data_IF_877343852288
#
_entry.id   IF_877343852288
#
_cell.length_a   1.000
_cell.length_b   1.000
_cell.length_c   1.000
_cell.angle_alpha   90.00
_cell.angle_beta   90.00
_cell.angle_gamma   90.00
#
_symmetry.space_group_name_H-M   'P 1'
#
loop_
_entity.id
_entity.type
_entity.pdbx_description
1 polymer ?
2 non-polymer ?
3 non-polymer ?
4 non-polymer ?
5 water ?
#
# COMPACT_ATOMS: atom_id res chain seq x y z
N UNK A 21 10.47 -3.46 -12.96
CA UNK A 21 11.79 -4.01 -12.57
C UNK A 21 12.70 -2.90 -12.03
N UNK A 22 12.72 -1.73 -12.67
CA UNK A 22 13.53 -0.55 -12.23
C UNK A 22 12.60 0.48 -11.60
N UNK A 23 13.04 1.13 -10.53
CA UNK A 23 12.34 2.29 -9.91
C UNK A 23 13.07 3.57 -10.29
N UNK A 24 12.31 4.51 -10.85
CA UNK A 24 12.79 5.86 -11.19
C UNK A 24 12.04 6.85 -10.32
N UNK A 25 12.63 8.04 -10.13
CA UNK A 25 11.95 9.22 -9.55
C UNK A 25 10.73 9.54 -10.42
N UNK A 26 9.56 9.59 -9.79
CA UNK A 26 8.27 9.88 -10.45
C UNK A 26 8.31 11.27 -11.10
N UNK A 27 9.03 12.22 -10.52
CA UNK A 27 9.03 13.64 -10.99
C UNK A 27 9.93 13.85 -12.20
N UNK A 28 11.09 13.20 -12.28
CA UNK A 28 12.14 13.57 -13.29
C UNK A 28 12.69 12.33 -14.01
N UNK A 29 12.47 11.11 -13.51
CA UNK A 29 12.91 9.88 -14.19
C UNK A 29 14.29 9.40 -13.74
N UNK A 30 14.91 10.06 -12.76
CA UNK A 30 16.22 9.65 -12.21
C UNK A 30 16.17 8.17 -11.79
N UNK A 31 17.17 7.37 -12.17
CA UNK A 31 17.31 5.96 -11.75
C UNK A 31 17.56 5.86 -10.25
N UNK A 32 16.76 5.10 -9.51
CA UNK A 32 16.85 5.09 -8.02
C UNK A 32 17.15 3.67 -7.52
N UNK A 33 16.36 2.67 -7.91
CA UNK A 33 16.48 1.32 -7.33
C UNK A 33 15.87 0.26 -8.25
N UNK A 34 15.73 -0.96 -7.76
CA UNK A 34 15.23 -2.16 -8.49
C UNK A 34 14.33 -2.96 -7.56
N UNK A 35 13.37 -3.69 -8.12
CA UNK A 35 12.51 -4.63 -7.36
C UNK A 35 13.43 -5.66 -6.69
N UNK A 36 14.49 -6.08 -7.39
CA UNK A 36 15.47 -7.09 -6.92
C UNK A 36 16.11 -6.65 -5.60
N UNK A 37 16.12 -5.34 -5.30
CA UNK A 37 16.84 -4.76 -4.14
C UNK A 37 15.89 -4.52 -2.95
N UNK A 38 14.62 -4.91 -3.08
CA UNK A 38 13.65 -4.78 -1.96
C UNK A 38 14.18 -5.62 -0.79
N UNK A 39 13.99 -5.12 0.44
CA UNK A 39 14.43 -5.80 1.69
C UNK A 39 13.21 -6.02 2.60
N UNK A 40 12.79 -7.28 2.85
CA UNK A 40 11.78 -7.56 3.87
C UNK A 40 12.17 -7.03 5.26
N UNK A 44 8.37 -7.75 6.16
CA UNK A 44 7.65 -7.04 5.06
C UNK A 44 8.52 -5.92 4.51
N UNK A 45 8.55 -5.74 3.18
CA UNK A 45 9.27 -4.62 2.52
C UNK A 45 8.45 -3.32 2.67
N UNK A 46 7.12 -3.43 2.85
CA UNK A 46 6.23 -2.25 3.04
C UNK A 46 5.98 -2.00 4.53
N UNK A 47 6.15 -0.73 4.93
CA UNK A 47 5.87 -0.20 6.29
C UNK A 47 5.06 1.09 6.15
N UNK A 48 3.89 1.17 6.76
CA UNK A 48 3.07 2.42 6.74
C UNK A 48 3.35 3.15 8.05
N UNK A 49 3.90 4.35 7.96
CA UNK A 49 4.36 5.13 9.14
C UNK A 49 3.81 6.56 9.06
N UNK A 50 3.81 7.26 10.20
CA UNK A 50 3.46 8.69 10.34
C UNK A 50 4.62 9.42 10.99
N UNK A 51 4.95 10.61 10.49
CA UNK A 51 5.95 11.53 11.09
C UNK A 51 5.24 12.40 12.13
N UNK A 52 5.98 13.21 12.92
CA UNK A 52 5.35 14.07 13.93
C UNK A 52 4.42 15.15 13.36
N UNK A 53 4.50 15.46 12.06
CA UNK A 53 3.58 16.40 11.37
C UNK A 53 2.33 15.65 10.85
N UNK A 54 2.20 14.36 11.22
CA UNK A 54 1.00 13.55 11.00
C UNK A 54 0.89 13.08 9.56
N UNK A 55 1.96 13.26 8.77
CA UNK A 55 2.00 12.86 7.36
C UNK A 55 2.24 11.35 7.35
N UNK A 56 1.41 10.64 6.58
CA UNK A 56 1.48 9.16 6.42
C UNK A 56 2.32 8.90 5.19
N UNK A 57 3.28 8.00 5.32
CA UNK A 57 4.12 7.51 4.21
C UNK A 57 3.95 6.00 4.16
N UNK A 58 3.78 5.48 2.93
CA UNK A 58 3.93 4.04 2.62
C UNK A 58 5.38 3.87 2.19
N UNK A 59 6.20 3.27 3.05
CA UNK A 59 7.67 3.15 2.87
C UNK A 59 7.98 1.73 2.41
N UNK A 60 8.76 1.63 1.33
CA UNK A 60 9.39 0.37 0.87
C UNK A 60 10.86 0.41 1.28
N UNK A 61 11.32 -0.65 1.94
CA UNK A 61 12.75 -0.81 2.34
C UNK A 61 13.53 -1.48 1.19
N UNK A 62 14.66 -0.87 0.85
CA UNK A 62 15.62 -1.36 -0.18
C UNK A 62 16.96 -1.56 0.51
N UNK A 63 17.66 -2.64 0.14
CA UNK A 63 19.07 -2.87 0.52
C UNK A 63 19.94 -1.78 -0.11
N UNK A 64 19.63 -1.39 -1.35
CA UNK A 64 20.50 -0.55 -2.21
C UNK A 64 19.62 0.45 -2.94
N UNK A 65 20.17 1.64 -3.17
CA UNK A 65 19.61 2.71 -4.02
C UNK A 65 20.76 3.57 -4.56
N UNK A 66 20.50 4.30 -5.63
CA UNK A 66 21.45 5.19 -6.32
C UNK A 66 20.69 6.46 -6.71
N UNK A 67 21.38 7.49 -7.20
CA UNK A 67 20.77 8.71 -7.76
C UNK A 67 20.13 9.61 -6.71
N UNK A 68 20.37 9.33 -5.44
CA UNK A 68 19.88 10.14 -4.29
C UNK A 68 20.97 11.11 -3.88
N UNK A 69 20.58 12.15 -3.14
CA UNK A 69 21.48 13.06 -2.41
C UNK A 69 21.03 12.99 -0.94
N UNK A 70 21.90 12.47 -0.07
CA UNK A 70 21.66 12.34 1.39
C UNK A 70 22.07 13.65 2.06
N UNK A 71 21.14 14.29 2.77
CA UNK A 71 21.24 15.71 3.22
C UNK A 71 21.40 15.70 4.74
N UNK A 72 22.39 16.43 5.25
CA UNK A 72 22.66 16.56 6.70
C UNK A 72 23.45 15.38 7.22
N UNK A 73 23.57 15.28 8.54
CA UNK A 73 24.15 14.12 9.25
C UNK A 73 23.00 13.34 9.86
N UNK A 74 23.21 12.06 10.22
CA UNK A 74 22.11 11.21 10.70
C UNK A 74 21.54 11.70 12.03
N UNK A 75 20.27 11.35 12.28
CA UNK A 75 19.52 11.63 13.53
C UNK A 75 18.71 10.38 13.91
N UNK A 76 18.61 10.07 15.19
CA UNK A 76 17.79 8.95 15.69
C UNK A 76 16.38 9.39 16.03
N UNK A 77 16.15 10.72 16.15
CA UNK A 77 14.89 11.33 16.66
C UNK A 77 13.71 10.81 15.85
N UNK A 78 12.73 10.18 16.49
CA UNK A 78 11.47 9.71 15.85
C UNK A 78 11.75 8.61 14.80
N UNK A 79 12.90 7.94 14.83
CA UNK A 79 13.22 6.86 13.86
C UNK A 79 12.14 5.78 13.98
N UNK A 80 11.61 5.37 12.83
CA UNK A 80 10.57 4.31 12.72
C UNK A 80 11.20 2.92 12.91
N UNK A 81 12.51 2.82 12.78
CA UNK A 81 13.26 1.54 12.79
C UNK A 81 14.22 1.58 13.97
N UNK A 82 13.97 0.70 14.95
CA UNK A 82 14.71 0.63 16.23
C UNK A 82 16.19 0.42 15.92
N UNK A 83 17.07 1.24 16.53
CA UNK A 83 18.53 1.12 16.41
C UNK A 83 19.10 1.79 15.17
N UNK A 84 18.29 2.45 14.34
CA UNK A 84 18.75 3.15 13.12
C UNK A 84 18.59 4.66 13.24
N UNK A 85 19.58 5.39 12.70
CA UNK A 85 19.59 6.86 12.50
C UNK A 85 19.25 7.12 11.04
N UNK A 86 18.55 8.21 10.76
CA UNK A 86 18.08 8.54 9.38
C UNK A 86 18.77 9.80 8.89
N UNK A 87 18.97 9.86 7.57
CA UNK A 87 19.28 11.08 6.80
C UNK A 87 18.22 11.20 5.71
N UNK A 88 17.75 12.41 5.46
CA UNK A 88 16.81 12.73 4.35
C UNK A 88 17.50 12.34 3.04
N UNK A 89 16.79 11.61 2.19
CA UNK A 89 17.21 11.23 0.82
C UNK A 89 16.38 12.05 -0.16
N UNK A 90 17.03 12.97 -0.88
CA UNK A 90 16.42 13.67 -2.02
C UNK A 90 16.79 12.91 -3.30
N UNK A 91 15.96 13.07 -4.33
CA UNK A 91 16.36 12.80 -5.72
C UNK A 91 17.57 13.70 -5.98
N UNK A 92 18.69 13.10 -6.39
CA UNK A 92 19.92 13.84 -6.74
C UNK A 92 19.71 14.72 -7.94
N UNK A 93 18.73 14.41 -8.80
CA UNK A 93 18.47 15.19 -10.03
C UNK A 93 17.55 16.38 -9.71
N UNK A 94 16.34 16.14 -9.18
CA UNK A 94 15.26 17.16 -9.10
C UNK A 94 15.04 17.66 -7.66
N UNK A 95 15.60 16.97 -6.65
CA UNK A 95 15.54 17.42 -5.26
C UNK A 95 14.24 17.02 -4.58
N UNK A 96 13.37 16.25 -5.24
CA UNK A 96 12.12 15.73 -4.65
C UNK A 96 12.48 14.83 -3.46
N UNK A 97 11.76 14.94 -2.35
CA UNK A 97 12.03 14.10 -1.14
C UNK A 97 11.56 12.67 -1.42
N UNK A 98 12.47 11.71 -1.56
CA UNK A 98 12.12 10.32 -1.96
C UNK A 98 12.09 9.38 -0.76
N UNK A 99 12.67 9.81 0.38
CA UNK A 99 12.64 9.02 1.63
C UNK A 99 13.84 9.30 2.51
N UNK A 100 14.44 8.25 3.08
CA UNK A 100 15.51 8.34 4.09
C UNK A 100 16.53 7.22 3.87
N UNK A 101 17.80 7.52 4.16
CA UNK A 101 18.86 6.49 4.36
C UNK A 101 18.92 6.21 5.87
N UNK A 102 19.01 4.93 6.23
CA UNK A 102 19.09 4.45 7.63
C UNK A 102 20.46 3.81 7.81
N UNK A 103 21.13 4.16 8.91
CA UNK A 103 22.51 3.74 9.25
C UNK A 103 22.62 3.52 10.76
N UNK A 104 23.71 2.89 11.20
CA UNK A 104 24.10 2.74 12.61
C UNK A 104 23.40 1.60 13.33
N UNK A 105 22.70 0.73 12.59
CA UNK A 105 21.99 -0.43 13.17
C UNK A 105 22.76 -1.71 12.96
N UNK A 106 22.06 -2.85 12.99
CA UNK A 106 22.64 -4.23 12.90
C UNK A 106 21.71 -5.11 12.05
N UNK A 107 22.29 -5.93 11.17
CA UNK A 107 21.57 -6.95 10.36
C UNK A 107 20.31 -6.34 9.75
N UNK A 108 20.39 -5.39 8.79
CA UNK A 108 21.66 -4.84 8.30
C UNK A 108 22.08 -3.53 8.98
N UNK A 109 23.33 -3.09 8.75
CA UNK A 109 23.86 -1.81 9.30
C UNK A 109 23.13 -0.63 8.64
N UNK A 110 22.86 -0.72 7.33
CA UNK A 110 22.28 0.39 6.54
C UNK A 110 21.20 -0.15 5.59
N UNK A 111 20.24 0.69 5.23
CA UNK A 111 19.21 0.44 4.18
C UNK A 111 18.53 1.76 3.84
N UNK A 112 17.71 1.74 2.80
CA UNK A 112 16.90 2.90 2.37
C UNK A 112 15.42 2.60 2.59
N UNK A 113 14.71 3.61 3.12
CA UNK A 113 13.25 3.65 3.19
C UNK A 113 12.74 4.68 2.21
N UNK A 114 12.18 4.23 1.08
CA UNK A 114 11.73 5.12 -0.01
C UNK A 114 10.21 5.15 -0.03
N UNK A 115 9.66 6.34 -0.26
CA UNK A 115 8.20 6.59 -0.35
C UNK A 115 7.69 6.04 -1.70
N UNK A 116 6.92 4.96 -1.64
CA UNK A 116 6.54 4.14 -2.83
C UNK A 116 5.92 5.05 -3.90
N UNK A 117 5.01 5.94 -3.51
CA UNK A 117 4.17 6.74 -4.45
C UNK A 117 4.98 7.90 -5.06
N UNK A 118 6.25 8.06 -4.67
CA UNK A 118 7.17 9.08 -5.27
C UNK A 118 8.12 8.42 -6.27
N UNK A 119 7.95 7.12 -6.50
CA UNK A 119 8.74 6.33 -7.49
C UNK A 119 7.80 5.85 -8.61
N UNK A 120 8.36 5.58 -9.77
CA UNK A 120 7.67 4.97 -10.93
C UNK A 120 8.40 3.67 -11.28
N UNK A 121 7.66 2.60 -11.51
CA UNK A 121 8.22 1.25 -11.74
C UNK A 121 8.12 0.94 -13.23
N UNK A 122 9.16 0.34 -13.82
CA UNK A 122 9.02 -0.19 -15.19
C UNK A 122 10.28 -0.86 -15.72
N UNK A 123 10.36 -1.04 -17.05
CA UNK A 123 11.61 -1.41 -17.70
C UNK A 123 12.60 -0.24 -17.65
N UNK B 20 -21.26 3.14 -2.84
CA UNK B 20 -21.32 2.76 -4.29
C UNK B 20 -20.92 3.96 -5.17
N UNK B 21 -19.62 4.10 -5.46
CA UNK B 21 -19.12 5.09 -6.44
C UNK B 21 -18.69 4.38 -7.74
N UNK B 22 -18.89 5.09 -8.86
CA UNK B 22 -18.49 4.60 -10.20
C UNK B 22 -17.40 5.54 -10.76
N UNK B 23 -16.60 4.98 -11.64
CA UNK B 23 -15.59 5.68 -12.45
C UNK B 23 -16.14 5.82 -13.87
N UNK B 24 -16.17 7.05 -14.37
CA UNK B 24 -16.64 7.38 -15.73
C UNK B 24 -15.46 7.92 -16.52
N UNK B 25 -15.53 7.80 -17.85
CA UNK B 25 -14.61 8.50 -18.79
C UNK B 25 -14.69 10.00 -18.49
N UNK B 26 -13.54 10.62 -18.22
CA UNK B 26 -13.46 12.07 -17.89
C UNK B 26 -13.93 12.89 -19.10
N UNK B 27 -13.72 12.41 -20.33
CA UNK B 27 -13.99 13.20 -21.57
C UNK B 27 -15.48 13.17 -21.93
N UNK B 28 -16.19 12.04 -21.78
CA UNK B 28 -17.56 11.89 -22.33
C UNK B 28 -18.57 11.39 -21.29
N UNK B 29 -18.10 10.87 -20.15
CA UNK B 29 -18.99 10.49 -19.02
C UNK B 29 -19.48 9.05 -19.09
N UNK B 30 -19.09 8.28 -20.11
CA UNK B 30 -19.42 6.83 -20.20
C UNK B 30 -18.97 6.14 -18.91
N UNK B 31 -19.83 5.31 -18.32
CA UNK B 31 -19.51 4.48 -17.14
C UNK B 31 -18.49 3.41 -17.54
N UNK B 32 -17.40 3.31 -16.78
CA UNK B 32 -16.28 2.39 -17.09
C UNK B 32 -16.13 1.32 -16.01
N UNK B 33 -16.08 1.70 -14.74
CA UNK B 33 -15.81 0.72 -13.66
C UNK B 33 -16.43 1.20 -12.34
N UNK B 34 -16.25 0.40 -11.30
CA UNK B 34 -16.83 0.64 -9.96
C UNK B 34 -15.72 0.61 -8.92
N UNK B 35 -15.87 1.39 -7.83
CA UNK B 35 -14.92 1.33 -6.69
C UNK B 35 -14.92 -0.10 -6.13
N UNK B 36 -16.07 -0.77 -6.14
CA UNK B 36 -16.25 -2.17 -5.67
C UNK B 36 -15.28 -3.12 -6.39
N UNK B 37 -14.82 -2.76 -7.59
CA UNK B 37 -13.99 -3.63 -8.46
C UNK B 37 -12.51 -3.30 -8.34
N UNK B 38 -12.12 -2.37 -7.45
CA UNK B 38 -10.70 -2.05 -7.25
C UNK B 38 -9.98 -3.33 -6.83
N UNK B 39 -8.79 -3.57 -7.38
CA UNK B 39 -8.07 -4.87 -7.26
C UNK B 39 -6.65 -4.59 -6.78
N UNK B 40 -6.28 -4.99 -5.54
CA UNK B 40 -4.93 -4.74 -5.04
C UNK B 40 -3.86 -5.68 -5.62
N UNK B 41 -3.45 -5.46 -6.88
CA UNK B 41 -2.40 -6.26 -7.57
C UNK B 41 -1.06 -5.95 -6.89
N UNK B 42 -0.37 -7.00 -6.43
CA UNK B 42 0.90 -6.90 -5.68
C UNK B 42 0.74 -6.08 -4.40
N UNK B 43 -0.46 -6.01 -3.84
CA UNK B 43 -0.69 -5.39 -2.52
C UNK B 43 -1.31 -4.01 -2.60
N UNK B 44 -1.31 -3.35 -3.77
CA UNK B 44 -1.88 -1.99 -3.93
C UNK B 44 -2.70 -1.91 -5.21
N UNK B 45 -3.82 -1.19 -5.21
CA UNK B 45 -4.62 -0.92 -6.44
C UNK B 45 -3.94 0.19 -7.26
N UNK B 46 -3.13 1.06 -6.65
CA UNK B 46 -2.39 2.12 -7.38
C UNK B 46 -0.97 1.63 -7.70
N UNK B 47 -0.54 1.82 -8.95
CA UNK B 47 0.84 1.59 -9.45
C UNK B 47 1.23 2.81 -10.28
N UNK B 48 2.32 3.49 -9.91
CA UNK B 48 2.96 4.50 -10.78
C UNK B 48 4.02 3.77 -11.61
N UNK B 49 3.87 3.81 -12.93
CA UNK B 49 4.70 3.02 -13.89
C UNK B 49 5.21 3.99 -14.97
N UNK B 50 6.30 3.59 -15.64
CA UNK B 50 6.85 4.26 -16.85
C UNK B 50 6.96 3.22 -17.98
N UNK B 51 6.65 3.63 -19.21
CA UNK B 51 6.75 2.77 -20.42
C UNK B 51 8.14 2.94 -21.00
N UNK B 52 8.52 2.17 -22.05
CA UNK B 52 9.84 2.29 -22.65
C UNK B 52 10.12 3.66 -23.31
N UNK B 53 9.09 4.46 -23.59
CA UNK B 53 9.24 5.85 -24.12
C UNK B 53 9.41 6.84 -22.94
N UNK B 54 9.41 6.34 -21.70
CA UNK B 54 9.63 7.18 -20.50
C UNK B 54 8.41 8.02 -20.14
N UNK B 55 7.24 7.68 -20.68
CA UNK B 55 5.95 8.29 -20.25
C UNK B 55 5.55 7.67 -18.91
N UNK B 56 5.22 8.49 -17.93
CA UNK B 56 4.81 8.05 -16.56
C UNK B 56 3.29 8.07 -16.48
N UNK B 57 2.70 6.98 -15.99
CA UNK B 57 1.24 6.84 -15.78
C UNK B 57 0.98 6.43 -14.32
N UNK B 58 -0.09 6.97 -13.73
CA UNK B 58 -0.61 6.49 -12.42
C UNK B 58 -1.80 5.59 -12.75
N UNK B 59 -1.62 4.28 -12.55
CA UNK B 59 -2.60 3.22 -12.92
C UNK B 59 -3.32 2.73 -11.66
N UNK B 60 -4.65 2.66 -11.71
CA UNK B 60 -5.51 1.93 -10.73
C UNK B 60 -5.96 0.62 -11.36
N UNK B 61 -5.84 -0.49 -10.64
CA UNK B 61 -6.23 -1.85 -11.08
C UNK B 61 -7.68 -2.12 -10.69
N UNK B 62 -8.48 -2.57 -11.67
CA UNK B 62 -9.89 -2.97 -11.50
C UNK B 62 -10.05 -4.40 -12.00
N UNK B 63 -10.85 -5.23 -11.34
CA UNK B 63 -11.13 -6.61 -11.75
C UNK B 63 -11.84 -6.61 -13.10
N UNK B 64 -12.85 -5.75 -13.26
CA UNK B 64 -13.73 -5.68 -14.44
C UNK B 64 -13.89 -4.23 -14.86
N UNK B 65 -14.33 -4.04 -16.10
CA UNK B 65 -14.73 -2.76 -16.68
C UNK B 65 -15.80 -3.00 -17.76
N UNK B 66 -16.48 -1.92 -18.15
CA UNK B 66 -17.42 -1.91 -19.28
C UNK B 66 -17.17 -0.64 -20.08
N UNK B 67 -17.72 -0.59 -21.29
CA UNK B 67 -17.73 0.60 -22.16
C UNK B 67 -16.38 0.91 -22.77
N UNK B 68 -15.41 0.01 -22.66
CA UNK B 68 -14.08 0.16 -23.31
C UNK B 68 -14.09 -0.55 -24.66
N UNK B 69 -13.12 -0.22 -25.52
CA UNK B 69 -12.77 -0.96 -26.75
C UNK B 69 -11.30 -1.34 -26.63
N UNK B 70 -11.01 -2.64 -26.56
CA UNK B 70 -9.65 -3.23 -26.52
C UNK B 70 -9.14 -3.36 -27.95
N UNK B 71 -7.97 -2.80 -28.21
CA UNK B 71 -7.41 -2.66 -29.60
C UNK B 71 -6.19 -3.59 -29.69
N UNK B 72 -6.09 -4.39 -30.76
CA UNK B 72 -4.91 -5.23 -31.02
C UNK B 72 -5.00 -6.58 -30.33
N UNK B 73 -4.11 -7.51 -30.74
CA UNK B 73 -3.91 -8.81 -30.05
C UNK B 73 -3.11 -8.49 -28.79
N UNK B 74 -3.22 -9.29 -27.72
CA UNK B 74 -2.41 -9.07 -26.52
C UNK B 74 -0.91 -9.21 -26.81
N UNK B 75 -0.09 -8.51 -26.02
CA UNK B 75 1.39 -8.53 -26.09
C UNK B 75 1.97 -8.66 -24.67
N UNK B 76 3.03 -9.45 -24.52
CA UNK B 76 3.76 -9.61 -23.25
C UNK B 76 4.85 -8.56 -23.08
N UNK B 77 5.29 -7.97 -24.20
CA UNK B 77 6.49 -7.10 -24.28
C UNK B 77 6.34 -5.94 -23.29
N UNK B 78 7.28 -5.81 -22.33
CA UNK B 78 7.35 -4.67 -21.38
C UNK B 78 6.12 -4.62 -20.46
N UNK B 79 5.41 -5.74 -20.28
CA UNK B 79 4.24 -5.81 -19.35
C UNK B 79 4.67 -5.33 -17.96
N UNK B 80 3.89 -4.44 -17.35
CA UNK B 80 4.13 -3.97 -15.95
C UNK B 80 3.81 -5.07 -14.93
N UNK B 81 3.01 -6.06 -15.32
CA UNK B 81 2.53 -7.12 -14.41
C UNK B 81 3.01 -8.48 -14.93
N UNK B 82 3.93 -9.11 -14.18
CA UNK B 82 4.57 -10.40 -14.55
C UNK B 82 3.49 -11.45 -14.80
N UNK B 83 3.58 -12.17 -15.93
CA UNK B 83 2.71 -13.28 -16.30
C UNK B 83 1.43 -12.83 -17.00
N UNK B 84 1.30 -11.53 -17.28
CA UNK B 84 0.13 -10.94 -17.98
C UNK B 84 0.56 -10.36 -19.32
N UNK B 85 -0.27 -10.56 -20.34
CA UNK B 85 -0.23 -9.87 -21.67
C UNK B 85 -1.21 -8.69 -21.63
N UNK B 86 -0.89 -7.60 -22.33
CA UNK B 86 -1.70 -6.36 -22.30
C UNK B 86 -2.32 -6.09 -23.67
N UNK B 87 -3.49 -5.44 -23.67
CA UNK B 87 -4.11 -4.80 -24.85
C UNK B 87 -4.47 -3.35 -24.47
N UNK B 88 -4.27 -2.40 -25.38
CA UNK B 88 -4.67 -0.97 -25.18
C UNK B 88 -6.19 -0.89 -25.02
N UNK B 89 -6.65 -0.15 -24.02
CA UNK B 89 -8.09 0.06 -23.70
C UNK B 89 -8.46 1.51 -24.02
N UNK B 90 -9.30 1.73 -25.02
CA UNK B 90 -9.91 3.04 -25.31
C UNK B 90 -11.31 3.09 -24.72
N UNK B 91 -11.81 4.29 -24.41
CA UNK B 91 -13.26 4.54 -24.23
C UNK B 91 -13.95 4.12 -25.53
N UNK B 92 -14.92 3.21 -25.45
CA UNK B 92 -15.71 2.75 -26.61
C UNK B 92 -16.53 3.90 -27.21
N UNK B 93 -16.86 4.89 -26.39
CA UNK B 93 -17.76 6.02 -26.78
C UNK B 93 -16.94 7.12 -27.46
N UNK B 94 -15.90 7.66 -26.81
CA UNK B 94 -15.17 8.87 -27.30
C UNK B 94 -13.76 8.53 -27.81
N UNK B 95 -13.22 7.34 -27.55
CA UNK B 95 -11.89 6.93 -28.03
C UNK B 95 -10.73 7.40 -27.15
N UNK B 96 -10.99 8.07 -26.02
CA UNK B 96 -9.95 8.48 -25.04
C UNK B 96 -9.17 7.26 -24.55
N UNK B 97 -7.84 7.33 -24.46
CA UNK B 97 -6.99 6.20 -24.01
C UNK B 97 -7.12 6.11 -22.49
N UNK B 98 -7.82 5.09 -21.97
CA UNK B 98 -8.15 4.99 -20.53
C UNK B 98 -7.21 4.01 -19.83
N UNK B 99 -6.48 3.16 -20.55
CA UNK B 99 -5.47 2.27 -19.95
C UNK B 99 -5.26 0.99 -20.75
N UNK B 100 -5.20 -0.15 -20.06
CA UNK B 100 -4.86 -1.47 -20.66
C UNK B 100 -5.69 -2.57 -20.00
N UNK B 101 -6.05 -3.60 -20.79
CA UNK B 101 -6.57 -4.89 -20.27
C UNK B 101 -5.40 -5.87 -20.17
N UNK B 102 -5.37 -6.64 -19.08
CA UNK B 102 -4.33 -7.67 -18.78
C UNK B 102 -5.02 -9.03 -18.77
N UNK B 103 -4.41 -10.01 -19.41
CA UNK B 103 -4.96 -11.39 -19.57
C UNK B 103 -3.82 -12.40 -19.51
N UNK B 104 -4.17 -13.68 -19.40
CA UNK B 104 -3.27 -14.84 -19.54
C UNK B 104 -2.52 -15.17 -18.25
N UNK B 105 -2.93 -14.60 -17.12
CA UNK B 105 -2.30 -14.86 -15.81
C UNK B 105 -3.14 -15.80 -14.98
N UNK B 106 -2.92 -15.79 -13.65
CA UNK B 106 -3.62 -16.61 -12.64
C UNK B 106 -3.88 -15.74 -11.39
N UNK B 107 -5.05 -15.90 -10.77
CA UNK B 107 -5.45 -15.21 -9.51
C UNK B 107 -5.06 -13.73 -9.58
N UNK B 108 -5.72 -12.90 -10.40
CA UNK B 108 -6.75 -13.33 -11.35
C UNK B 108 -6.23 -13.59 -12.77
N UNK B 109 -7.05 -14.20 -13.63
CA UNK B 109 -6.70 -14.45 -15.04
C UNK B 109 -6.60 -13.12 -15.79
N UNK B 110 -7.52 -12.19 -15.51
CA UNK B 110 -7.66 -10.91 -16.24
C UNK B 110 -7.95 -9.78 -15.25
N UNK B 111 -7.58 -8.55 -15.62
CA UNK B 111 -7.89 -7.29 -14.91
C UNK B 111 -7.52 -6.11 -15.81
N UNK B 112 -7.95 -4.92 -15.41
CA UNK B 112 -7.68 -3.64 -16.08
C UNK B 112 -6.73 -2.80 -15.22
N UNK B 113 -5.78 -2.16 -15.88
CA UNK B 113 -5.02 -1.00 -15.38
C UNK B 113 -5.50 0.27 -16.06
N UNK B 114 -6.29 1.08 -15.35
CA UNK B 114 -6.89 2.32 -15.90
C UNK B 114 -6.14 3.53 -15.34
N UNK B 115 -5.96 4.54 -16.19
CA UNK B 115 -5.21 5.79 -15.88
C UNK B 115 -6.14 6.67 -15.03
N UNK B 116 -5.79 6.82 -13.76
CA UNK B 116 -6.68 7.45 -12.74
C UNK B 116 -7.09 8.85 -13.20
N UNK B 117 -6.16 9.63 -13.76
CA UNK B 117 -6.35 11.04 -14.18
C UNK B 117 -7.29 11.17 -15.39
N UNK B 118 -7.65 10.07 -16.04
CA UNK B 118 -8.53 10.08 -17.24
C UNK B 118 -9.94 9.60 -16.87
N UNK B 119 -10.15 9.35 -15.58
CA UNK B 119 -11.46 8.93 -15.03
C UNK B 119 -12.00 10.03 -14.13
N UNK B 120 -13.32 10.08 -13.98
CA UNK B 120 -14.03 10.92 -13.00
C UNK B 120 -14.79 9.98 -12.07
N UNK B 121 -14.65 10.15 -10.77
CA UNK B 121 -15.34 9.31 -9.76
C UNK B 121 -16.58 10.06 -9.29
N UNK B 122 -17.70 9.35 -9.13
CA UNK B 122 -18.98 9.96 -8.72
C UNK B 122 -20.01 8.92 -8.32
N UNK B 123 -21.19 9.33 -7.79
CA UNK B 123 -22.18 8.39 -7.28
C UNK B 123 -22.78 7.53 -8.41
N UNK B 124 -23.24 6.32 -8.07
CA UNK B 124 -23.73 5.29 -9.01
C UNK B 124 -24.98 5.81 -9.74
N UNK C 19 9.43 7.27 17.91
CA UNK C 19 9.05 7.24 16.46
C UNK C 19 7.91 6.27 16.18
N UNK C 20 7.80 5.21 16.98
CA UNK C 20 6.73 4.18 16.91
C UNK C 20 6.09 4.02 18.29
N UNK C 21 5.30 4.99 18.73
CA UNK C 21 4.63 5.03 20.05
C UNK C 21 3.11 4.87 19.88
N UNK C 22 2.51 5.50 18.86
CA UNK C 22 1.04 5.54 18.64
C UNK C 22 0.70 4.68 17.42
N UNK C 23 -0.37 3.88 17.49
CA UNK C 23 -0.80 2.97 16.39
C UNK C 23 -2.11 3.54 15.83
N UNK C 24 -2.12 3.80 14.52
CA UNK C 24 -3.25 4.45 13.81
C UNK C 24 -3.73 3.52 12.70
N UNK C 25 -4.98 3.70 12.26
CA UNK C 25 -5.53 3.07 11.05
C UNK C 25 -4.66 3.46 9.85
N UNK C 26 -4.16 2.47 9.12
CA UNK C 26 -3.31 2.67 7.91
C UNK C 26 -4.09 3.45 6.83
N UNK C 27 -5.41 3.25 6.74
CA UNK C 27 -6.24 3.79 5.62
C UNK C 27 -6.60 5.27 5.87
N UNK C 28 -6.89 5.68 7.11
CA UNK C 28 -7.45 7.03 7.38
C UNK C 28 -6.71 7.77 8.50
N UNK C 29 -5.88 7.09 9.28
CA UNK C 29 -5.06 7.71 10.34
C UNK C 29 -5.75 7.79 11.70
N UNK C 30 -6.95 7.21 11.84
CA UNK C 30 -7.68 7.17 13.15
C UNK C 30 -6.75 6.61 14.24
N UNK C 31 -6.65 7.28 15.39
CA UNK C 31 -5.88 6.79 16.58
C UNK C 31 -6.56 5.55 17.15
N UNK C 32 -5.81 4.46 17.34
CA UNK C 32 -6.40 3.18 17.83
C UNK C 32 -5.79 2.81 19.18
N UNK C 33 -4.46 2.75 19.30
CA UNK C 33 -3.80 2.36 20.57
C UNK C 33 -2.38 2.92 20.67
N UNK C 34 -1.68 2.59 21.76
CA UNK C 34 -0.31 3.07 22.06
C UNK C 34 0.52 1.94 22.66
N UNK C 35 1.84 2.07 22.56
CA UNK C 35 2.85 1.07 22.99
C UNK C 35 2.63 0.74 24.46
N UNK C 36 2.26 1.73 25.29
CA UNK C 36 2.00 1.55 26.75
C UNK C 36 0.94 0.47 26.99
N UNK C 37 0.04 0.23 26.03
CA UNK C 37 -1.12 -0.70 26.20
C UNK C 37 -0.83 -2.07 25.57
N UNK C 38 0.37 -2.30 25.05
CA UNK C 38 0.74 -3.62 24.48
C UNK C 38 0.61 -4.66 25.59
N UNK C 39 0.08 -5.84 25.27
CA UNK C 39 -0.21 -6.93 26.24
C UNK C 39 0.49 -8.19 25.76
N UNK C 46 3.58 -9.08 20.10
CA UNK C 46 3.39 -9.53 18.70
C UNK C 46 3.28 -11.07 18.63
N UNK C 47 2.30 -11.57 17.88
CA UNK C 47 2.05 -13.02 17.63
C UNK C 47 1.80 -13.19 16.13
N UNK C 49 0.27 -15.63 13.53
CA UNK C 49 -0.87 -16.61 13.47
C UNK C 49 -1.23 -16.83 12.00
N UNK C 50 -1.94 -17.93 11.72
CA UNK C 50 -2.52 -18.24 10.39
C UNK C 50 -4.05 -18.39 10.54
N UNK C 51 -4.82 -17.76 9.65
CA UNK C 51 -6.29 -17.94 9.57
C UNK C 51 -6.58 -19.32 9.01
N UNK C 52 -7.85 -19.78 8.95
CA UNK C 52 -8.16 -21.11 8.41
C UNK C 52 -7.79 -21.30 6.94
N UNK C 53 -7.57 -20.22 6.17
CA UNK C 53 -7.10 -20.27 4.76
C UNK C 53 -5.56 -20.35 4.72
N UNK C 54 -4.91 -20.39 5.88
CA UNK C 54 -3.44 -20.55 5.99
C UNK C 54 -2.70 -19.26 5.64
N UNK C 55 -3.40 -18.13 5.57
CA UNK C 55 -2.77 -16.80 5.37
C UNK C 55 -2.12 -16.37 6.69
N UNK C 57 -0.91 -13.63 9.55
CA UNK C 57 -1.09 -12.32 10.21
C UNK C 57 -0.02 -12.15 11.29
N UNK C 58 0.53 -10.94 11.37
CA UNK C 58 1.19 -10.41 12.58
C UNK C 58 0.12 -9.69 13.41
N UNK C 59 -0.23 -10.26 14.56
CA UNK C 59 -1.22 -9.68 15.51
C UNK C 59 -0.47 -9.00 16.66
N UNK C 60 -0.82 -7.74 16.94
CA UNK C 60 -0.42 -7.02 18.18
C UNK C 60 -1.59 -7.05 19.17
N UNK C 61 -1.37 -7.55 20.39
CA UNK C 61 -2.39 -7.59 21.46
C UNK C 61 -2.24 -6.35 22.33
N UNK C 62 -3.37 -5.66 22.56
CA UNK C 62 -3.48 -4.43 23.38
C UNK C 62 -4.49 -4.67 24.50
N UNK C 63 -4.19 -4.19 25.71
CA UNK C 63 -5.11 -4.21 26.87
C UNK C 63 -6.30 -3.27 26.56
N UNK C 64 -6.02 -2.11 25.96
CA UNK C 64 -7.04 -1.07 25.68
C UNK C 64 -6.90 -0.59 24.24
N UNK C 65 -7.99 -0.11 23.64
CA UNK C 65 -7.98 0.61 22.34
C UNK C 65 -9.12 1.64 22.31
N UNK C 66 -9.05 2.56 21.34
CA UNK C 66 -10.13 3.56 21.09
C UNK C 66 -10.32 3.66 19.57
N UNK C 67 -11.39 4.33 19.14
CA UNK C 67 -11.61 4.69 17.73
C UNK C 67 -12.06 3.50 16.89
N UNK C 68 -12.37 2.36 17.51
CA UNK C 68 -12.90 1.17 16.78
C UNK C 68 -14.42 1.17 16.85
N UNK C 69 -15.06 0.38 16.00
CA UNK C 69 -16.47 -0.05 16.12
C UNK C 69 -16.48 -1.58 16.13
N UNK C 70 -16.97 -2.18 17.23
CA UNK C 70 -17.10 -3.66 17.38
C UNK C 70 -18.44 -4.08 16.79
N UNK C 71 -18.41 -5.02 15.85
CA UNK C 71 -19.61 -5.39 15.02
C UNK C 71 -20.08 -6.80 15.43
N UNK C 74 -20.16 -12.38 19.49
CA UNK C 74 -18.86 -13.05 19.60
C UNK C 74 -18.90 -14.48 19.03
N UNK C 75 -17.76 -14.98 18.58
CA UNK C 75 -17.57 -16.35 18.05
C UNK C 75 -16.27 -16.94 18.61
N UNK C 76 -16.29 -18.24 18.93
CA UNK C 76 -15.10 -19.00 19.36
C UNK C 76 -14.37 -19.61 18.15
N UNK C 77 -15.02 -19.65 16.98
CA UNK C 77 -14.56 -20.40 15.77
C UNK C 77 -13.13 -19.96 15.42
N UNK C 78 -12.18 -20.91 15.43
CA UNK C 78 -10.77 -20.69 14.99
C UNK C 78 -10.07 -19.65 15.87
N UNK C 79 -10.55 -19.38 17.10
CA UNK C 79 -9.94 -18.36 17.99
C UNK C 79 -8.47 -18.72 18.19
N UNK C 80 -7.56 -17.76 18.01
CA UNK C 80 -6.11 -17.96 18.19
C UNK C 80 -5.76 -18.03 19.67
N UNK C 81 -6.65 -17.56 20.54
CA UNK C 81 -6.40 -17.41 21.99
C UNK C 81 -7.41 -18.29 22.74
N UNK C 82 -6.88 -19.34 23.40
CA UNK C 82 -7.69 -20.37 24.10
C UNK C 82 -8.55 -19.68 25.16
N UNK C 83 -9.85 -19.99 25.18
CA UNK C 83 -10.81 -19.48 26.18
C UNK C 83 -11.36 -18.10 25.85
N UNK C 84 -11.04 -17.54 24.66
CA UNK C 84 -11.56 -16.23 24.22
C UNK C 84 -12.45 -16.39 22.98
N UNK C 85 -13.58 -15.66 22.99
CA UNK C 85 -14.44 -15.43 21.79
C UNK C 85 -14.08 -14.07 21.17
N UNK C 86 -14.20 -13.95 19.85
CA UNK C 86 -13.79 -12.72 19.13
C UNK C 86 -15.02 -12.04 18.50
N UNK C 87 -14.94 -10.72 18.37
CA UNK C 87 -15.87 -9.86 17.61
C UNK C 87 -15.04 -9.00 16.66
N UNK C 88 -15.52 -8.76 15.45
CA UNK C 88 -14.80 -7.97 14.40
C UNK C 88 -14.67 -6.53 14.90
N UNK C 89 -13.45 -5.98 14.82
CA UNK C 89 -13.14 -4.57 15.16
C UNK C 89 -12.86 -3.81 13.86
N UNK C 90 -13.75 -2.88 13.50
CA UNK C 90 -13.54 -1.94 12.37
C UNK C 90 -12.99 -0.62 12.90
N UNK C 91 -12.26 0.10 12.05
CA UNK C 91 -11.97 1.54 12.25
C UNK C 91 -13.31 2.26 12.34
N UNK C 92 -13.55 2.97 13.44
CA UNK C 92 -14.76 3.80 13.62
C UNK C 92 -14.86 4.92 12.60
N UNK C 93 -13.74 5.36 12.02
CA UNK C 93 -13.69 6.51 11.08
C UNK C 93 -13.99 6.02 9.66
N UNK C 94 -13.23 5.06 9.12
CA UNK C 94 -13.30 4.66 7.68
C UNK C 94 -13.92 3.28 7.49
N UNK C 95 -14.08 2.47 8.55
CA UNK C 95 -14.69 1.13 8.44
C UNK C 95 -13.72 0.02 8.03
N UNK C 96 -12.43 0.31 7.85
CA UNK C 96 -11.39 -0.71 7.54
C UNK C 96 -11.32 -1.77 8.67
N UNK C 97 -11.20 -3.04 8.30
CA UNK C 97 -11.09 -4.15 9.29
C UNK C 97 -9.70 -4.12 9.94
N UNK C 98 -9.61 -3.76 11.23
CA UNK C 98 -8.29 -3.59 11.90
C UNK C 98 -7.95 -4.80 12.77
N UNK C 99 -8.92 -5.65 13.10
CA UNK C 99 -8.68 -6.86 13.89
C UNK C 99 -9.93 -7.30 14.66
N UNK C 100 -9.74 -7.71 15.92
CA UNK C 100 -10.81 -8.36 16.74
C UNK C 100 -10.72 -7.89 18.19
N UNK C 101 -11.87 -7.80 18.85
CA UNK C 101 -11.96 -7.73 20.33
C UNK C 101 -12.16 -9.16 20.85
N UNK C 102 -11.46 -9.52 21.91
CA UNK C 102 -11.49 -10.85 22.56
C UNK C 102 -12.09 -10.68 23.95
N UNK C 103 -13.02 -11.58 24.30
CA UNK C 103 -13.78 -11.54 25.58
C UNK C 103 -14.02 -12.97 26.08
N UNK C 104 -14.47 -13.08 27.33
CA UNK C 104 -14.96 -14.33 27.95
C UNK C 104 -13.84 -15.16 28.55
N UNK C 105 -12.62 -14.62 28.64
CA UNK C 105 -11.45 -15.37 29.17
C UNK C 105 -11.13 -14.94 30.59
N UNK C 106 -9.89 -15.20 31.02
CA UNK C 106 -9.35 -14.90 32.38
C UNK C 106 -7.92 -14.38 32.26
N UNK C 107 -7.57 -13.36 33.06
CA UNK C 107 -6.20 -12.79 33.16
C UNK C 107 -5.61 -12.59 31.77
N UNK C 108 -6.11 -11.63 30.95
CA UNK C 108 -7.27 -10.80 31.27
C UNK C 108 -8.60 -11.34 30.72
N UNK C 109 -9.73 -10.77 31.15
CA UNK C 109 -11.08 -11.12 30.65
C UNK C 109 -11.21 -10.72 29.18
N UNK C 110 -10.70 -9.54 28.82
CA UNK C 110 -10.85 -8.94 27.47
C UNK C 110 -9.53 -8.32 27.00
N UNK C 111 -9.34 -8.22 25.69
CA UNK C 111 -8.20 -7.52 25.03
C UNK C 111 -8.51 -7.39 23.54
N UNK C 112 -7.68 -6.60 22.86
CA UNK C 112 -7.78 -6.37 21.39
C UNK C 112 -6.58 -7.01 20.69
N UNK C 113 -6.85 -7.73 19.60
CA UNK C 113 -5.86 -8.31 18.69
C UNK C 113 -5.95 -7.62 17.35
N UNK C 114 -5.02 -6.71 17.07
CA UNK C 114 -5.07 -5.84 15.86
C UNK C 114 -4.01 -6.32 14.87
N UNK C 115 -4.34 -6.26 13.58
CA UNK C 115 -3.48 -6.72 12.46
C UNK C 115 -2.39 -5.66 12.24
N UNK C 116 -1.12 -6.01 12.50
CA UNK C 116 0.07 -5.17 12.22
C UNK C 116 -0.04 -4.48 10.85
N UNK C 117 -0.38 -5.22 9.79
CA UNK C 117 -0.33 -4.74 8.39
C UNK C 117 -1.50 -3.77 8.09
N UNK C 118 -2.42 -3.57 9.03
CA UNK C 118 -3.57 -2.64 8.88
C UNK C 118 -3.30 -1.36 9.66
N UNK C 119 -2.16 -1.28 10.34
CA UNK C 119 -1.82 -0.17 11.27
C UNK C 119 -0.63 0.61 10.70
N UNK C 120 -0.53 1.87 11.10
CA UNK C 120 0.63 2.76 10.92
C UNK C 120 1.15 3.14 12.30
N UNK C 121 2.46 3.11 12.49
CA UNK C 121 3.12 3.48 13.77
C UNK C 121 3.66 4.91 13.59
N UNK C 122 3.58 5.73 14.65
CA UNK C 122 4.16 7.08 14.66
C UNK C 122 4.45 7.59 16.07
N UNK C 123 5.16 8.73 16.20
CA UNK C 123 5.59 9.24 17.50
C UNK C 123 4.39 9.70 18.35
N UNK C 124 4.59 9.76 19.67
CA UNK C 124 3.59 10.19 20.68
C UNK C 124 3.17 11.65 20.41
#
# INVERSE_FOLDING_TARGET
>A
AMPLDAGGQNSTQMVLAPGASIFRCRQCGQTISRRDWLLPMGGDHEHVVFNPAGMIFRVWCFSLAQGLRLIGAPSGEFSWFKGYDWTIALCGQCGSHLGWHYEGGSQPQTFFGLIKDRLAEGPAD
>B
AMPLDAGGQNSTQMVLAPGASIFRCRQCGQTISRRDWLLPMGGDHEHVVFNPAGMIFRVWCFSLAQGLRLIGAPSGEFSWFKGYDWTIALCGQCGSHLGWHYEGGSQPQTFFGLIKDRLAEGPAD
>C
AMPLDAGGQNSTQMVLAPGASIFRCRQCGQTISRRDWLLPMGGDHEHVVFNPAGMIFRVWCFSLAQGLRLIGAPSGEFSWFKGYDWTIALCGQCGSHLGWHYEGGSQPQTFFGLIKDRLAEGPAD
#
